data_IF_724067792561
#
_entry.id   IF_724067792561
#
_cell.length_a   1.000
_cell.length_b   1.000
_cell.length_c   1.000
_cell.angle_alpha   90.00
_cell.angle_beta   90.00
_cell.angle_gamma   90.00
#
_symmetry.space_group_name_H-M   'P 1'
#
loop_
_entity.id
_entity.type
_entity.pdbx_description
1 polymer ?
#
# COMPACT_ATOMS: atom_id res chain seq x y z
N UNK A 1 -7.28 8.30 22.60
CA UNK A 1 -6.49 8.55 21.70
C UNK A 1 -6.36 8.09 20.90
N UNK A 2 -6.65 8.55 19.48
CA UNK A 2 -6.69 7.71 17.92
C UNK A 2 -5.39 7.59 17.68
N UNK A 3 -5.26 6.19 17.76
CA UNK A 3 -3.73 5.53 17.45
C UNK A 3 -3.31 6.78 16.09
N UNK A 4 -2.12 6.26 16.60
CA UNK A 4 -0.98 7.28 15.32
C UNK A 4 -1.38 6.30 13.90
N UNK A 5 -1.55 5.55 13.72
CA UNK A 5 -2.32 4.14 13.01
C UNK A 5 -3.49 4.59 12.33
N UNK A 6 -4.70 4.89 12.71
CA UNK A 6 -5.59 5.82 12.54
C UNK A 6 -5.63 7.39 11.88
N UNK A 7 -4.27 7.86 11.93
CA UNK A 7 -4.13 8.91 11.24
C UNK A 7 -3.63 8.73 9.67
N UNK A 8 -3.40 7.51 9.08
CA UNK A 8 -2.98 7.23 7.75
C UNK A 8 -4.28 6.66 6.87
N UNK A 9 -5.69 6.59 8.09
CA UNK A 9 -6.97 6.53 7.18
C UNK A 9 -7.65 7.34 6.37
N UNK A 10 -7.73 7.34 5.81
CA UNK A 10 -8.94 7.05 4.20
C UNK A 10 -9.21 8.58 4.05
N UNK A 11 -9.56 9.20 5.27
CA UNK A 11 -10.72 10.57 5.56
C UNK A 11 -9.96 11.47 6.40
N UNK A 12 -10.12 12.12 5.40
CA UNK A 12 -9.28 13.67 5.98
C UNK A 12 -10.31 14.78 6.16
N UNK A 13 -10.59 15.37 7.74
CA UNK A 13 -10.82 16.41 8.27
C UNK A 13 -11.21 17.78 7.77
N UNK A 14 -12.65 18.25 8.26
CA UNK A 14 -12.56 19.37 7.82
C UNK A 14 -11.70 20.83 7.64
N UNK A 15 -10.34 20.56 7.52
CA UNK A 15 -9.69 21.66 8.18
C UNK A 15 -8.85 22.78 7.31
N UNK A 16 -8.69 21.34 5.63
CA UNK A 16 -8.04 22.04 4.88
C UNK A 16 -8.44 23.14 4.00
N UNK A 17 -8.44 24.20 3.62
CA UNK A 17 -8.29 25.35 2.91
C UNK A 17 -7.50 24.56 1.59
N UNK A 18 -8.22 24.44 0.45
CA UNK A 18 -7.94 23.90 -1.02
C UNK A 18 -8.31 25.24 -1.57
N UNK A 19 -6.85 25.72 -2.90
CA UNK A 19 -6.98 26.38 -3.35
C UNK A 19 -7.28 25.64 -5.35
N UNK A 20 -8.48 26.35 -5.75
CA UNK A 20 -8.30 26.60 -7.34
C UNK A 20 -7.25 27.12 -7.99
N UNK A 21 -7.38 26.47 -9.16
CA UNK A 21 -5.79 27.11 -10.17
C UNK A 21 -6.87 28.72 -10.00
N UNK A 22 -7.96 29.19 -9.94
CA UNK A 22 -8.16 30.89 -10.47
C UNK A 22 -8.17 31.24 -8.76
N UNK A 23 -7.59 30.29 -7.79
CA UNK A 23 -6.96 31.01 -6.71
C UNK A 23 -8.58 31.49 -5.17
N UNK A 24 -9.35 31.00 -5.95
CA UNK A 24 -10.50 30.28 -4.69
C UNK A 24 -10.46 29.17 -3.94
N UNK A 25 -10.66 29.38 -2.57
CA UNK A 25 -10.56 28.79 -1.34
C UNK A 25 -12.05 28.12 -0.78
N UNK A 26 -11.80 26.77 -1.57
CA UNK A 26 -12.83 25.48 -1.14
C UNK A 26 -12.64 24.71 -0.36
N UNK A 27 -13.53 24.66 0.43
CA UNK A 27 -13.49 23.55 1.92
C UNK A 27 -14.70 22.45 1.53
N UNK A 28 -13.92 21.17 1.36
CA UNK A 28 -14.89 19.71 1.09
C UNK A 28 -15.49 19.21 2.31
N UNK A 29 -16.67 18.96 2.57
CA UNK A 29 -16.79 18.47 4.02
C UNK A 29 -16.02 17.13 4.13
N UNK A 30 -15.55 16.39 3.36
CA UNK A 30 -14.83 14.82 3.39
C UNK A 30 -13.86 14.58 2.38
N UNK A 31 -12.67 14.23 2.28
CA UNK A 31 -11.89 13.40 1.09
C UNK A 31 -11.79 12.20 1.85
N UNK A 32 -12.20 11.27 0.53
CA UNK A 32 -11.63 9.71 0.77
C UNK A 32 -9.84 9.92 0.06
N UNK A 33 -9.37 9.29 0.61
CA UNK A 33 -8.21 9.05 -0.06
C UNK A 33 -8.61 7.31 -0.81
N UNK A 34 -7.98 6.97 -1.65
CA UNK A 34 -7.76 5.57 -2.65
C UNK A 34 -6.05 5.57 -2.66
N UNK A 35 -5.87 4.10 -2.63
CA UNK A 35 -4.75 3.77 -3.32
C UNK A 35 -4.13 4.10 -3.97
N UNK A 36 -2.76 4.19 -4.62
CA UNK A 36 -2.80 5.55 -5.98
C UNK A 36 -2.79 6.48 -5.84
N UNK A 37 -2.49 7.08 -5.04
CA UNK A 37 -2.55 9.04 -4.88
C UNK A 37 -3.87 9.39 -6.03
N UNK A 38 -5.06 8.29 -5.47
CA UNK A 38 -6.77 8.80 -5.84
C UNK A 38 -7.61 9.20 -4.82
N UNK A 39 -8.29 10.35 -4.84
CA UNK A 39 -9.31 11.17 -3.81
C UNK A 39 -10.69 11.31 -4.37
N UNK A 40 -11.47 11.51 -3.79
CA UNK A 40 -12.85 11.76 -3.88
C UNK A 40 -13.58 12.44 -3.11
N UNK A 41 -13.86 13.35 -3.53
CA UNK A 41 -14.56 14.60 -2.57
C UNK A 41 -16.08 14.24 -2.45
N UNK A 42 -16.51 14.29 -0.94
CA UNK A 42 -17.79 14.21 -0.57
C UNK A 42 -18.21 15.57 -0.11
N UNK A 43 -19.30 15.84 -0.68
CA UNK A 43 -20.17 16.95 0.00
C UNK A 43 -21.54 16.62 0.68
N UNK A 44 -21.98 16.72 1.55
CA UNK A 44 -22.96 16.79 2.48
C UNK A 44 -23.99 17.63 2.49
N UNK A 45 -24.22 18.88 2.61
CA UNK A 45 -24.97 20.04 2.88
C UNK A 45 -26.31 20.10 1.70
N UNK A 46 -27.14 18.29 1.90
CA UNK A 46 -28.31 18.72 0.71
C UNK A 46 -29.37 19.42 2.47
N UNK A 47 -30.12 20.34 1.77
CA UNK A 47 -31.74 20.71 2.30
C UNK A 47 -32.77 19.79 1.84
N UNK A 48 -32.91 19.74 3.35
CA UNK A 48 -34.45 17.93 3.23
C UNK A 48 -35.44 19.32 4.13
N UNK A 49 -35.38 20.42 4.36
CA UNK A 49 -36.57 20.88 4.31
C UNK A 49 -37.94 20.43 4.16
N UNK A 50 -37.81 20.92 2.70
CA UNK A 50 -38.96 20.19 1.68
C UNK A 50 -39.00 18.48 1.57
N UNK A 51 -38.26 17.85 2.16
CA UNK A 51 -38.86 16.60 2.34
C UNK A 51 -39.49 16.18 3.54
N UNK A 52 -38.96 16.99 4.89
CA UNK A 52 -39.66 16.83 5.97
C UNK A 52 -40.83 17.36 5.74
N UNK A 53 -41.59 18.68 4.98
CA UNK A 53 -42.59 18.82 4.83
C UNK A 53 -43.73 18.13 3.96
N UNK A 54 -43.00 17.47 3.19
CA UNK A 54 -43.93 16.48 2.20
C UNK A 54 -43.83 15.20 3.37
N UNK A 55 -43.01 14.63 4.43
CA UNK A 55 -43.35 13.08 5.16
C UNK A 55 -44.32 13.61 6.31
N UNK A 56 -44.21 15.15 6.76
CA UNK A 56 -45.12 15.13 8.07
C UNK A 56 -46.74 16.00 7.37
N UNK A 57 -47.21 15.98 6.07
CA UNK A 57 -48.74 16.34 5.64
C UNK A 57 -49.41 15.51 5.36
N UNK A 58 -50.06 15.18 5.65
CA UNK A 58 -51.37 14.80 5.09
C UNK A 58 -52.50 14.89 4.26
N UNK A 59 -51.87 16.40 3.60
CA UNK A 59 -52.85 17.34 2.60
C UNK A 59 -52.14 16.81 1.15
N UNK A 60 -52.56 16.08 0.41
CA UNK A 60 -52.24 15.54 -0.67
C UNK A 60 -51.72 16.76 -1.93
N UNK A 61 -52.75 17.63 -1.83
CA UNK A 61 -51.85 18.93 -3.01
C UNK A 61 -50.39 19.49 -2.08
N UNK A 62 -50.45 19.50 -0.97
CA UNK A 62 -49.16 20.19 -0.09
C UNK A 62 -47.74 19.44 -0.09
N UNK A 63 -48.35 17.98 -0.41
CA UNK A 63 -47.42 16.42 -0.44
C UNK A 63 -46.54 16.53 -1.80
N UNK A 64 -47.78 17.04 -3.12
CA UNK A 64 -47.43 17.04 -4.17
C UNK A 64 -46.14 18.61 -4.66
N UNK A 65 -46.88 19.26 -3.69
CA UNK A 65 -45.28 20.69 -3.93
C UNK A 65 -44.79 20.20 -3.06
N UNK A 66 -44.24 19.64 -1.92
CA UNK A 66 -43.42 19.55 -0.92
C UNK A 66 -42.72 18.98 -1.76
N UNK A 67 -43.30 17.35 -2.51
CA UNK A 67 -42.41 16.65 -3.50
C UNK A 67 -41.41 17.51 -4.55
N UNK A 68 -41.95 18.30 -5.31
CA UNK A 68 -41.68 19.33 -6.07
C UNK A 68 -40.64 19.73 -5.90
N UNK A 69 -41.10 20.72 -4.71
CA UNK A 69 -39.52 21.67 -4.07
C UNK A 69 -38.33 21.06 -3.81
N UNK A 70 -38.47 19.55 -3.17
CA UNK A 70 -37.52 18.71 -3.14
C UNK A 70 -36.62 18.40 -3.87
N UNK A 71 -37.35 18.01 -4.89
CA UNK A 71 -36.49 17.65 -6.46
C UNK A 71 -35.45 18.81 -6.90
N UNK A 72 -37.08 20.02 -7.04
CA UNK A 72 -36.17 21.05 -7.45
C UNK A 72 -34.81 21.52 -6.06
N UNK A 73 -34.68 21.30 -5.16
CA UNK A 73 -33.27 21.74 -3.99
C UNK A 73 -32.64 20.63 -4.35
N UNK A 74 -32.86 19.47 -4.76
CA UNK A 74 -31.63 18.47 -5.24
C UNK A 74 -30.67 18.84 -6.76
N UNK A 75 -31.83 19.33 -7.52
CA UNK A 75 -31.13 19.74 -8.76
C UNK A 75 -30.30 21.23 -8.66
N UNK A 76 -31.04 21.85 -7.90
CA UNK A 76 -30.29 23.40 -7.65
C UNK A 76 -28.90 23.28 -7.00
N UNK A 77 -28.80 22.23 -6.23
CA UNK A 77 -27.88 21.46 -5.40
C UNK A 77 -26.74 21.04 -5.93
N UNK A 78 -27.19 19.75 -6.43
CA UNK A 78 -26.18 19.32 -8.07
C UNK A 78 -25.35 20.74 -8.88
N UNK A 79 -26.58 21.42 -9.29
CA UNK A 79 -26.17 22.89 -10.35
C UNK A 79 -25.21 23.37 -9.51
N UNK A 80 -24.97 24.03 -8.01
CA UNK A 80 -24.34 23.82 -6.83
C UNK A 80 -22.79 23.72 -7.25
N UNK A 81 -23.20 22.35 -6.72
CA UNK A 81 -21.76 21.55 -6.53
C UNK A 81 -20.99 21.49 -7.65
N UNK A 82 -22.01 21.36 -9.24
CA UNK A 82 -20.94 21.32 -10.28
C UNK A 82 -20.29 22.40 -10.92
N UNK A 83 -20.49 23.44 -10.08
CA UNK A 83 -19.70 25.19 -10.45
C UNK A 83 -18.63 25.41 -9.36
N UNK A 84 -18.69 24.57 -8.08
CA UNK A 84 -17.52 24.37 -7.53
C UNK A 84 -15.92 23.73 -7.91
N UNK A 85 -16.44 23.13 -9.13
CA UNK A 85 -15.25 22.57 -9.46
C UNK A 85 -14.55 22.12 -8.87
N UNK A 86 -14.47 20.95 -7.72
CA UNK A 86 -13.99 20.72 -6.60
C UNK A 86 -12.61 19.22 -7.58
N UNK A 87 -13.16 19.49 -8.96
CA UNK A 87 -11.70 18.45 -9.75
C UNK A 87 -10.84 18.77 -9.73
N UNK A 88 -10.42 20.28 -9.77
CA UNK A 88 -9.22 21.15 -9.95
C UNK A 88 -8.72 21.52 -8.53
N UNK A 89 -8.64 21.41 -7.75
CA UNK A 89 -8.60 21.50 -6.79
C UNK A 89 -6.48 21.09 -6.73
N UNK A 90 -5.82 22.16 -6.12
CA UNK A 90 -4.64 21.71 -6.20
C UNK A 90 -3.95 20.92 -4.66
N UNK A 91 -3.11 19.89 -5.45
CA UNK A 91 -2.67 19.11 -4.21
C UNK A 91 -3.91 17.86 -3.66
N UNK A 92 -4.89 18.10 -4.54
CA UNK A 92 -5.95 16.60 -4.37
C UNK A 92 -5.60 15.85 -5.77
N UNK A 93 -5.29 14.69 -6.02
CA UNK A 93 -5.84 13.83 -7.44
C UNK A 93 -6.96 13.32 -7.27
N UNK A 94 -8.46 14.41 -7.69
CA UNK A 94 -9.50 14.23 -7.90
C UNK A 94 -9.71 13.03 -8.92
N UNK A 95 -10.37 11.83 -8.38
CA UNK A 95 -11.46 10.97 -9.06
C UNK A 95 -12.21 12.26 -10.16
N UNK A 96 -12.11 11.51 -11.25
CA UNK A 96 -13.53 12.85 -12.06
C UNK A 96 -14.89 13.04 -11.84
N UNK A 97 -15.32 13.19 -10.04
CA UNK A 97 -16.65 12.66 -9.80
C UNK A 97 -16.58 13.10 -8.60
N UNK A 98 -17.48 14.46 -8.01
CA UNK A 98 -18.18 14.34 -6.90
C UNK A 98 -18.98 13.37 -5.88
N UNK A 99 -18.88 13.26 -4.78
CA UNK A 99 -19.83 12.60 -3.69
C UNK A 99 -20.70 13.83 -3.56
N UNK A 100 -22.28 13.82 -3.71
CA UNK A 100 -23.63 14.56 -2.68
C UNK A 100 -24.23 13.09 -2.51
N UNK A 101 -23.85 13.71 -0.92
CA UNK A 101 -24.04 12.76 0.16
C UNK A 101 -25.45 13.19 0.67
N UNK A 102 -26.12 12.72 0.66
CA UNK A 102 -27.66 12.83 1.22
C UNK A 102 -27.57 11.87 2.51
N UNK A 103 -28.48 12.35 3.74
CA UNK A 103 -28.34 11.73 4.81
C UNK A 103 -29.37 11.02 5.13
N UNK A 104 -30.12 10.88 4.45
CA UNK A 104 -31.86 9.95 4.44
C UNK A 104 -32.09 9.47 3.00
N UNK A 105 -31.99 7.98 2.45
CA UNK A 105 -32.12 7.33 1.59
C UNK A 105 -33.42 7.43 1.41
N UNK A 106 -34.52 7.86 2.30
CA UNK A 106 -35.87 7.97 1.88
C UNK A 106 -36.12 9.14 0.97
N UNK A 107 -35.55 10.54 1.49
CA UNK A 107 -35.51 11.37 0.67
C UNK A 107 -35.22 10.87 -0.95
N UNK A 108 -34.05 10.50 -1.11
CA UNK A 108 -33.81 9.99 -2.52
C UNK A 108 -34.40 8.90 -3.16
N UNK A 109 -35.17 8.04 -2.69
CA UNK A 109 -36.34 7.35 -2.83
C UNK A 109 -37.29 7.41 -3.08
N UNK A 110 -37.84 8.23 -2.69
CA UNK A 110 -38.75 9.65 -3.19
C UNK A 110 -38.77 10.42 -4.19
N UNK A 111 -37.97 10.23 -5.12
CA UNK A 111 -37.56 10.71 -6.15
C UNK A 111 -38.20 10.18 -7.50
N UNK A 112 -38.68 9.06 -6.45
CA UNK A 112 -39.30 7.48 -7.78
C UNK A 112 -39.11 7.84 -9.23
N UNK A 113 -39.93 8.08 -10.14
CA UNK A 113 -39.29 7.81 -11.78
C UNK A 113 -38.69 8.75 -12.42
N UNK A 114 -38.43 9.82 -11.24
CA UNK A 114 -37.14 11.28 -11.65
C UNK A 114 -36.31 10.76 -10.81
N UNK A 115 -35.94 9.71 -9.99
CA UNK A 115 -34.97 9.49 -9.83
C UNK A 115 -33.71 9.27 -10.72
N UNK A 116 -34.16 8.01 -11.84
CA UNK A 116 -33.53 7.92 -12.57
C UNK A 116 -32.90 9.02 -13.68
N UNK A 117 -33.72 9.91 -13.97
CA UNK A 117 -33.20 11.24 -14.95
C UNK A 117 -32.47 11.75 -13.71
N UNK A 118 -33.05 12.16 -12.54
CA UNK A 118 -31.68 13.15 -11.88
C UNK A 118 -30.73 12.56 -11.53
N UNK A 119 -30.32 11.25 -11.03
CA UNK A 119 -29.29 10.20 -11.43
C UNK A 119 -28.14 10.69 -12.56
N UNK A 120 -29.04 10.57 -13.56
CA UNK A 120 -28.37 10.93 -15.33
C UNK A 120 -27.78 11.90 -15.16
N UNK A 121 -28.58 13.07 -14.79
CA UNK A 121 -28.70 14.23 -14.11
C UNK A 121 -27.35 14.81 -13.95
N UNK A 122 -26.97 14.51 -12.97
CA UNK A 122 -26.17 14.53 -11.56
C UNK A 122 -24.63 13.71 -12.20
N UNK A 123 -24.80 12.65 -13.01
CA UNK A 123 -23.41 11.49 -13.43
C UNK A 123 -23.03 12.44 -14.85
N UNK A 124 -23.85 13.00 -15.98
CA UNK A 124 -23.31 13.97 -16.31
C UNK A 124 -22.44 15.48 -16.32
N UNK A 125 -22.96 15.60 -14.97
CA UNK A 125 -22.16 16.86 -13.98
C UNK A 125 -20.77 16.68 -13.33
N UNK A 126 -20.31 15.69 -13.53
CA UNK A 126 -19.23 14.48 -12.65
C UNK A 126 -19.96 14.24 -11.13
N UNK A 127 -21.64 14.40 -10.59
CA UNK A 127 -21.39 14.44 -8.94
C UNK A 127 -22.80 12.91 -9.12
N UNK A 128 -21.72 12.30 -7.98
CA UNK A 128 -22.65 10.79 -7.79
C UNK A 128 -23.49 11.30 -6.66
N UNK A 129 -24.90 11.13 -6.49
CA UNK A 129 -25.80 11.25 -5.38
C UNK A 129 -25.99 9.70 -4.58
N UNK A 130 -25.52 9.44 -3.84
CA UNK A 130 -25.46 8.78 -2.74
C UNK A 130 -26.52 8.75 -1.34
N UNK A 131 -27.00 7.93 -0.93
CA UNK A 131 -27.27 7.17 0.84
C UNK A 131 -26.58 7.05 1.61
N UNK A 132 -26.79 7.10 2.74
CA UNK A 132 -26.26 5.91 4.07
C UNK A 132 -25.44 5.00 3.18
N UNK A 133 -26.54 4.03 2.79
CA UNK A 133 -26.25 2.36 2.53
C UNK A 133 -25.29 2.48 1.46
N UNK A 134 -25.26 3.23 0.38
CA UNK A 134 -23.89 3.17 -0.42
C UNK A 134 -22.82 3.87 -0.01
N UNK A 135 -23.01 5.15 0.84
CA UNK A 135 -21.80 5.36 1.55
C UNK A 135 -21.05 4.61 1.94
N UNK A 136 -21.51 3.67 2.78
CA UNK A 136 -21.18 2.31 3.84
C UNK A 136 -20.28 1.59 2.56
N UNK A 137 -21.01 1.09 1.50
CA UNK A 137 -20.45 0.39 0.69
C UNK A 137 -18.91 0.87 -0.05
N UNK A 138 -19.58 2.03 0.38
CA UNK A 138 -17.98 2.78 -0.80
C UNK A 138 -16.73 2.48 0.18
N UNK A 139 -16.90 2.97 1.39
CA UNK A 139 -15.81 2.79 2.79
C UNK A 139 -15.70 1.77 2.91
N UNK A 140 -16.79 0.86 2.96
CA UNK A 140 -15.86 -0.65 2.96
C UNK A 140 -15.13 -1.10 1.76
N UNK A 141 -15.89 -0.68 1.00
CA UNK A 141 -14.64 -1.07 -0.57
C UNK A 141 -13.23 -0.58 -0.43
N UNK A 142 -13.20 0.75 0.00
CA UNK A 142 -12.21 1.36 0.10
C UNK A 142 -11.05 0.81 1.09
N UNK A 143 -11.36 0.50 2.36
CA UNK A 143 -10.83 -0.42 3.06
C UNK A 143 -10.31 -1.07 2.58
N UNK A 144 -11.16 -1.93 2.17
CA UNK A 144 -10.61 -3.06 1.31
C UNK A 144 -9.49 -3.08 0.52
N UNK A 145 -9.47 -2.32 -0.75
CA UNK A 145 -8.16 -1.36 -1.42
C UNK A 145 -7.27 -1.24 -0.48
N UNK A 146 -6.90 -0.91 0.34
CA UNK A 146 -6.31 -0.53 1.20
C UNK A 146 -5.54 -1.62 2.22
N UNK A 147 -6.18 -2.65 2.19
CA UNK A 147 -5.66 -3.83 3.18
C UNK A 147 -5.03 -4.87 1.76
N UNK A 148 -5.64 -4.48 0.60
CA UNK A 148 -5.24 -5.39 -0.57
C UNK A 148 -3.74 -5.02 -0.82
N UNK A 149 -3.80 -3.68 -1.15
CA UNK A 149 -2.60 -2.97 -1.10
C UNK A 149 -1.18 -2.79 -0.23
N UNK A 150 -2.08 -3.10 0.93
CA UNK A 150 -0.59 -3.21 2.22
C UNK A 150 -0.12 -4.35 1.98
N UNK A 151 -1.10 -5.75 1.80
CA UNK A 151 -0.84 -7.01 1.38
C UNK A 151 -0.05 -7.51 0.27
N UNK A 152 0.20 -6.90 -0.51
CA UNK A 152 0.66 -6.78 -1.77
C UNK A 152 2.36 -5.89 -1.65
N UNK A 153 2.54 -4.52 -1.01
CA UNK A 153 3.46 -4.42 -0.31
C UNK A 153 4.34 -5.04 0.79
N UNK A 154 3.88 -5.85 0.77
CA UNK A 154 4.46 -6.73 2.31
C UNK A 154 4.75 -8.10 1.56
N UNK A 155 4.14 -8.61 0.42
CA UNK A 155 4.49 -9.88 -0.19
C UNK A 155 5.62 -9.45 -0.92
N UNK A 156 5.88 -8.44 -1.84
CA UNK A 156 6.99 -7.46 -2.30
C UNK A 156 8.16 -7.62 -1.88
N UNK A 157 7.96 -7.22 -0.10
CA UNK A 157 9.03 -7.19 0.96
C UNK A 157 9.94 -8.25 0.64
N UNK A 158 8.81 -9.63 1.06
CA UNK A 158 9.33 -10.97 1.35
C UNK A 158 9.87 -11.38 0.31
N UNK A 159 9.59 -11.46 -1.16
CA UNK A 159 10.16 -11.59 -2.31
C UNK A 159 11.80 -10.91 -2.19
N UNK A 160 11.68 -9.78 -1.85
CA UNK A 160 12.83 -9.21 -1.72
C UNK A 160 13.87 -9.70 -1.05
N UNK A 161 13.69 -9.65 0.02
CA UNK A 161 14.39 -10.41 1.99
C UNK A 161 14.15 -12.00 1.06
N UNK A 162 13.89 -12.70 0.24
CA UNK A 162 13.96 -14.21 0.00
C UNK A 162 15.51 -14.31 -0.97
N UNK A 163 15.39 -12.94 -2.01
CA UNK A 163 16.53 -13.28 -3.11
C UNK A 163 17.73 -13.02 -2.49
N UNK A 164 17.41 -11.38 -1.34
CA UNK A 164 18.61 -11.33 -0.84
C UNK A 164 19.17 -12.33 0.50
N UNK A 165 18.41 -12.99 1.11
CA UNK A 165 19.13 -14.93 1.31
C UNK A 165 19.32 -15.70 0.50
N UNK A 166 18.90 -15.92 -0.21
CA UNK A 166 19.09 -16.44 -1.69
C UNK A 166 20.57 -16.40 -1.83
N UNK A 167 21.20 -15.28 -2.19
CA UNK A 167 21.88 -14.94 -2.86
C UNK A 167 23.26 -14.71 -1.88
N UNK A 168 23.22 -14.45 -0.99
CA UNK A 168 24.07 -14.24 0.69
C UNK A 168 24.51 -16.42 1.04
N UNK A 169 23.35 -17.09 0.66
CA UNK A 169 23.52 -18.55 0.49
C UNK A 169 24.49 -18.84 -0.45
N UNK A 170 24.57 -18.12 -1.66
CA UNK A 170 25.41 -18.41 -2.35
C UNK A 170 26.61 -18.13 -2.00
N UNK A 171 26.64 -17.40 -1.91
CA UNK A 171 28.35 -16.37 -1.57
C UNK A 171 29.01 -17.30 -0.02
N UNK A 172 28.05 -17.75 1.04
CA UNK A 172 28.82 -18.82 1.99
C UNK A 172 29.30 -20.15 1.59
N UNK A 173 28.28 -20.50 0.70
CA UNK A 173 28.45 -21.66 -0.42
C UNK A 173 30.02 -21.87 -0.78
N UNK A 174 30.05 -20.77 -1.32
CA UNK A 174 31.36 -20.66 -2.22
C UNK A 174 32.13 -19.95 -1.46
N UNK A 175 32.15 -19.80 -0.63
CA UNK A 175 33.75 -19.15 0.97
C UNK A 175 33.62 -20.16 1.59
N UNK A 176 32.60 -21.18 1.77
CA UNK A 176 33.01 -22.74 2.23
C UNK A 176 33.70 -23.60 1.45
N UNK A 177 33.79 -23.45 0.17
CA UNK A 177 34.30 -24.45 -0.74
C UNK A 177 35.68 -24.14 -1.04
N UNK A 178 36.15 -23.00 -0.90
CA UNK A 178 37.30 -22.33 -0.90
C UNK A 178 38.16 -22.66 0.38
N UNK A 179 37.62 -22.30 1.24
CA UNK A 179 38.04 -22.73 2.76
C UNK A 179 38.24 -24.40 2.83
N UNK A 180 37.87 -25.53 2.20
CA UNK A 180 37.76 -26.66 2.06
C UNK A 180 38.54 -27.11 1.02
N UNK A 181 38.67 -26.30 0.20
CA UNK A 181 39.55 -26.73 -0.90
C UNK A 181 41.33 -26.29 -0.41
N UNK A 182 41.54 -25.27 -0.15
CA UNK A 182 42.62 -24.73 0.85
C UNK A 182 42.77 -25.58 2.25
N UNK A 183 41.81 -26.09 3.07
CA UNK A 183 42.34 -27.44 3.98
C UNK A 183 42.67 -28.31 3.46
N UNK A 184 42.33 -28.71 2.43
CA UNK A 184 42.74 -29.68 1.55
C UNK A 184 44.19 -30.15 1.20
N UNK A 185 44.64 -28.66 0.39
CA UNK A 185 45.89 -28.14 -0.17
C UNK A 185 46.76 -28.28 1.00
N UNK A 186 46.52 -28.01 2.57
CA UNK A 186 46.99 -27.72 2.97
C UNK A 186 48.03 -29.03 4.02
N UNK A 187 46.61 -29.96 3.83
CA UNK A 187 46.67 -31.96 4.23
C UNK A 187 47.41 -32.39 3.46
N UNK A 188 47.42 -31.95 2.28
CA UNK A 188 48.38 -32.77 1.16
C UNK A 188 50.25 -32.02 1.67
N UNK A 189 50.19 -31.11 1.38
CA UNK A 189 51.71 -30.37 1.98
C UNK A 189 51.44 -31.01 2.99
N UNK A 190 51.07 -31.07 4.04
CA UNK A 190 51.73 -31.65 5.92
C UNK A 190 51.91 -33.50 5.39
N UNK A 191 50.83 -34.06 4.52
CA UNK A 191 51.44 -34.93 3.75
C UNK A 191 53.09 -35.72 3.15
N UNK A 192 52.68 -34.77 2.25
CA UNK A 192 54.45 -34.47 1.91
C UNK A 192 55.57 -34.29 2.44
N UNK A 193 55.67 -33.34 3.44
CA UNK A 193 56.66 -32.90 4.51
C UNK A 193 56.87 -34.23 5.24
N UNK A 194 55.85 -35.12 5.36
CA UNK A 194 55.61 -36.03 6.75
C UNK A 194 56.28 -37.18 5.86
N UNK A 195 56.33 -37.59 4.54
CA UNK A 195 56.87 -38.15 3.72
C UNK A 195 58.57 -37.87 3.19
N UNK A 196 58.72 -36.89 3.32
CA UNK A 196 59.86 -36.30 3.01
C UNK A 196 60.90 -36.89 4.08
N UNK A 197 60.28 -36.36 5.29
CA UNK A 197 60.85 -36.74 7.19
C UNK A 197 61.37 -38.13 6.95
N UNK A 198 59.66 -39.31 6.70
CA UNK A 198 59.69 -40.75 7.35
C UNK A 198 59.72 -42.00 6.06
N UNK A 199 59.60 -41.62 4.66
CA UNK A 199 59.15 -42.61 4.22
C UNK A 199 60.17 -42.37 2.67
N UNK A 200 60.77 -43.90 2.76
CA UNK A 200 61.53 -44.06 1.59
C UNK A 200 63.24 -43.91 1.93
N UNK A 201 63.88 -44.29 0.58
CA UNK A 201 65.35 -44.38 0.36
C UNK A 201 65.95 -43.08 0.42
N UNK A 202 65.30 -42.04 0.52
CA UNK A 202 65.69 -40.56 0.37
C UNK A 202 65.24 -39.79 1.38
N UNK A 203 64.53 -39.98 2.56
CA UNK A 203 64.22 -39.65 3.98
C UNK A 203 64.54 -39.12 4.67
N UNK A 204 64.43 -37.66 5.20
CA UNK A 204 65.25 -37.47 6.09
C UNK A 204 65.72 -38.22 6.94
N UNK A 205 64.95 -39.24 8.26
CA UNK A 205 65.34 -40.02 8.85
C UNK A 205 66.29 -41.10 8.35
N UNK A 206 66.11 -41.42 6.97
CA UNK A 206 67.22 -42.63 6.43
C UNK A 206 68.27 -41.99 6.35
N UNK A 207 68.50 -41.05 5.93
CA UNK A 207 69.88 -39.91 5.59
C UNK A 207 70.44 -40.50 7.18
N UNK A 208 70.00 -40.00 8.24
CA UNK A 208 70.28 -39.43 9.36
C UNK A 208 70.76 -40.96 9.99
N UNK A 209 70.21 -41.98 9.65
CA UNK A 209 70.10 -43.77 10.26
C UNK A 209 71.79 -43.75 9.64
N UNK A 210 72.24 -43.73 8.30
CA UNK A 210 73.10 -43.90 7.24
C UNK A 210 74.42 -43.02 7.90
N UNK A 211 74.38 -41.88 8.12
CA UNK A 211 75.15 -40.58 8.76
C UNK A 211 75.60 -41.48 10.33
N UNK A 212 74.66 -41.70 10.99
CA UNK A 212 74.83 -42.65 12.29
C UNK A 212 75.86 -44.04 12.26
N UNK A 213 75.64 -44.74 10.84
CA UNK A 213 76.24 -46.36 10.98
C UNK A 213 77.30 -45.45 10.17
N UNK A 214 78.07 -44.84 9.17
CA UNK A 214 79.27 -43.80 9.01
C UNK A 214 80.05 -43.73 10.44
N UNK A 215 79.29 -42.64 10.84
CA UNK A 215 80.08 -41.62 11.95
C UNK A 215 80.08 -43.04 12.98
N UNK A 216 80.09 -44.08 13.83
CA UNK A 216 79.87 -45.01 14.32
C UNK A 216 80.52 -45.68 14.11
N UNK A 217 81.55 -46.25 12.56
CA UNK A 217 82.55 -46.93 12.33
C UNK A 217 83.92 -45.94 12.49
N UNK A 218 83.50 -44.75 12.52
CA UNK A 218 84.95 -43.67 12.73
C UNK A 218 85.14 -43.63 13.90
N UNK A 219 83.92 -44.00 14.98
CA UNK A 219 84.58 -44.55 16.79
C UNK A 219 85.25 -45.38 16.91
N UNK A 220 85.13 -46.55 16.31
CA UNK A 220 85.77 -47.78 16.59
C UNK A 220 87.45 -47.79 15.92
N UNK A 221 87.22 -46.83 15.23
CA UNK A 221 88.67 -47.14 14.00
C UNK A 221 90.28 -46.50 15.01
N UNK A 222 89.87 -45.92 16.05
CA UNK A 222 91.04 -45.04 17.26
C UNK A 222 91.60 -45.94 18.21
#
# INVERSE_FOLDING_TARGET
>A
TISRRQRQMCIRDRHQNYKTEEGERLIPDFIIHFPGKRDVVIDSKVNLTAWDEYVNTDDIQKKEDALNRHKQSIKNHIDSLAKKNYQNLEGINSLDAVIMFCPNEAAISSLGNSSRKMMDYAIQKKITLVGPSMLYFTLKTVEYYWKAEKQSKNTQKIIDLANKISSQSIEIYESAKIARDSIQKTSSGVDDVMRKIKDGRGSFLSKVDNLNKVGGCLLYTS
#
